data_IF_231820751629
#
_entry.id   IF_231820751629
#
_cell.length_a   1.000
_cell.length_b   1.000
_cell.length_c   1.000
_cell.angle_alpha   90.00
_cell.angle_beta   90.00
_cell.angle_gamma   90.00
#
_symmetry.space_group_name_H-M   'P 1'
#
loop_
_entity.id
_entity.type
_entity.pdbx_description
1 polymer ?
#
# COMPACT_ATOMS: atom_id res chain seq x y z
N UNK A 1 11.61 -2.49 4.52
CA UNK A 1 11.17 -2.70 3.64
C UNK A 1 11.10 -2.09 2.81
N UNK A 2 11.66 -2.19 1.33
CA UNK A 2 11.89 -0.81 0.24
C UNK A 2 10.96 -0.94 -0.61
N UNK A 3 9.74 -0.25 -1.54
CA UNK A 3 9.23 -0.32 -2.40
C UNK A 3 9.34 0.64 -3.66
N UNK A 4 9.73 0.28 -4.87
CA UNK A 4 9.77 1.25 -5.86
C UNK A 4 8.72 1.38 -6.82
N UNK A 5 7.88 2.67 -6.96
CA UNK A 5 6.93 2.58 -7.74
C UNK A 5 7.15 3.53 -8.96
N UNK A 6 6.82 2.80 -10.50
CA UNK A 6 7.08 3.38 -11.72
C UNK A 6 5.63 3.89 -12.38
N UNK A 7 5.14 4.91 -12.75
CA UNK A 7 4.29 5.87 -13.15
C UNK A 7 3.75 6.72 -14.02
N UNK A 8 3.27 7.47 -14.69
CA UNK A 8 3.24 8.41 -15.58
C UNK A 8 2.96 9.94 -14.58
N UNK A 9 3.71 10.83 -14.57
CA UNK A 9 3.45 11.93 -14.15
C UNK A 9 2.41 13.32 -14.56
N UNK A 10 1.61 12.49 -15.65
CA UNK A 10 0.58 12.97 -16.26
C UNK A 10 -0.11 12.19 -17.22
N UNK A 11 -0.81 10.93 -16.77
CA UNK A 11 -1.47 9.65 -17.45
C UNK A 11 -2.67 10.47 -18.80
N UNK A 12 -2.92 11.43 -18.82
CA UNK A 12 -3.35 12.11 -19.87
C UNK A 12 -2.80 12.53 -21.12
N UNK A 13 -1.55 12.96 -20.74
CA UNK A 13 -0.32 12.79 -22.06
C UNK A 13 0.27 11.67 -22.74
N UNK A 14 -0.51 10.56 -22.44
CA UNK A 14 -0.27 9.28 -22.64
C UNK A 14 -1.09 8.74 -23.47
N UNK A 15 -0.56 8.38 -24.75
CA UNK A 15 -1.54 8.22 -26.02
C UNK A 15 -2.22 7.43 -26.39
N UNK A 16 -3.50 7.28 -26.09
CA UNK A 16 -4.15 5.73 -26.07
C UNK A 16 -2.95 4.42 -27.53
N UNK A 17 -2.86 3.48 -26.71
CA UNK A 17 -2.38 2.55 -27.70
C UNK A 17 -0.43 2.42 -28.15
N UNK A 18 -0.15 3.90 -27.64
CA UNK A 18 1.01 3.81 -27.41
C UNK A 18 1.52 3.42 -26.03
N UNK A 19 3.11 2.80 -26.61
CA UNK A 19 3.67 2.42 -25.18
C UNK A 19 4.93 3.30 -24.92
N UNK A 20 4.68 4.01 -24.02
CA UNK A 20 5.29 5.06 -23.15
C UNK A 20 6.12 4.61 -21.80
N UNK A 21 7.37 4.81 -21.50
CA UNK A 21 7.66 4.17 -20.47
C UNK A 21 7.29 5.28 -19.29
N UNK A 22 7.21 4.85 -18.71
CA UNK A 22 7.52 5.35 -17.30
C UNK A 22 8.04 6.63 -17.01
N UNK A 23 7.52 8.25 -16.76
CA UNK A 23 8.67 8.89 -16.55
C UNK A 23 8.88 10.05 -15.49
N UNK A 24 8.03 9.06 -14.30
CA UNK A 24 7.63 8.87 -12.60
C UNK A 24 8.24 7.85 -11.88
N UNK A 25 8.98 8.03 -10.67
CA UNK A 25 9.65 7.03 -9.92
C UNK A 25 9.48 7.19 -8.34
N UNK A 26 8.67 6.82 -7.34
CA UNK A 26 8.36 7.06 -6.40
C UNK A 26 9.61 5.83 -5.49
N UNK A 27 9.88 5.79 -4.59
CA UNK A 27 10.44 4.81 -4.14
C UNK A 27 10.08 5.27 -2.47
N UNK A 28 9.21 4.47 -1.90
CA UNK A 28 9.04 4.37 -0.57
C UNK A 28 9.90 3.28 0.64
N UNK A 29 9.60 3.80 1.44
CA UNK A 29 10.01 2.42 3.10
C UNK A 29 9.41 1.94 3.77
N UNK A 30 9.21 1.25 3.99
CA UNK A 30 7.96 0.38 5.33
C UNK A 30 9.37 -0.09 6.25
N UNK A 31 9.06 0.47 7.71
CA UNK A 31 9.70 -0.13 8.98
C UNK A 31 9.07 -0.16 10.07
N UNK A 32 9.71 -1.47 10.73
CA UNK A 32 8.75 -2.06 11.98
C UNK A 32 9.51 -2.39 12.97
N UNK A 33 8.92 -3.27 13.76
CA UNK A 33 9.52 -4.11 14.95
C UNK A 33 10.15 -5.58 13.87
N UNK A 34 11.49 -5.86 13.82
CA UNK A 34 12.15 -7.11 13.21
C UNK A 34 11.22 -7.62 12.26
N UNK A 35 12.13 -7.01 11.16
CA UNK A 35 11.09 -6.68 9.80
C UNK A 35 11.24 -8.56 9.37
N UNK A 36 10.47 -9.07 9.02
CA UNK A 36 9.81 -10.77 8.61
C UNK A 36 9.29 -11.30 10.24
N UNK A 37 9.24 -10.81 11.03
CA UNK A 37 9.02 -11.78 12.30
C UNK A 37 7.86 -11.16 13.14
N UNK A 38 8.36 -10.04 13.58
CA UNK A 38 7.60 -9.05 14.50
C UNK A 38 6.49 -8.22 13.54
N UNK A 39 7.06 -7.25 12.44
CA UNK A 39 6.04 -6.58 11.45
C UNK A 39 5.05 -7.56 11.05
N UNK A 40 5.62 -8.94 10.46
CA UNK A 40 4.43 -9.41 9.77
C UNK A 40 2.81 -9.94 10.33
N UNK A 41 3.37 -10.47 11.94
CA UNK A 41 2.16 -10.91 12.20
C UNK A 41 1.21 -9.46 12.88
N UNK A 42 1.95 -8.44 12.39
CA UNK A 42 1.42 -7.36 13.16
C UNK A 42 0.04 -6.96 12.10
N UNK A 43 1.09 -6.48 10.76
CA UNK A 43 -0.06 -6.64 9.52
C UNK A 43 -1.00 -7.68 9.21
N UNK A 44 -0.92 -8.57 9.68
CA UNK A 44 -1.48 -10.04 9.46
C UNK A 44 -2.99 -9.82 10.30
N UNK A 45 -2.39 -9.35 11.57
CA UNK A 45 -3.46 -9.12 12.58
C UNK A 45 -4.63 -8.24 12.12
N UNK A 46 -3.54 -6.51 12.05
CA UNK A 46 -4.59 -5.36 11.92
C UNK A 46 -5.27 -5.67 10.67
N UNK A 47 -5.11 -5.84 9.45
CA UNK A 47 -5.73 -6.92 8.65
C UNK A 47 -7.38 -7.15 8.60
N UNK A 48 -6.81 -8.45 9.56
CA UNK A 48 -8.08 -9.20 9.97
C UNK A 48 -9.06 -8.44 10.85
N UNK A 49 -8.51 -8.05 11.86
CA UNK A 49 -9.09 -6.99 12.86
C UNK A 49 -10.17 -5.82 11.68
N UNK A 50 -9.95 -5.21 11.08
CA UNK A 50 -10.39 -4.57 9.99
C UNK A 50 -11.65 -5.35 9.41
N UNK A 51 -11.22 -6.09 8.89
CA UNK A 51 -12.39 -7.42 7.77
C UNK A 51 -13.08 -7.44 9.06
N UNK A 52 -12.85 -7.93 9.81
CA UNK A 52 -13.92 -8.05 10.86
C UNK A 52 -15.33 -6.68 11.42
N UNK A 53 -14.44 -5.95 11.33
CA UNK A 53 -14.78 -4.26 11.93
C UNK A 53 -15.92 -3.76 10.53
N UNK A 54 -15.19 -3.85 9.45
CA UNK A 54 -15.68 -3.11 8.49
C UNK A 54 -16.22 -3.74 7.57
N UNK A 55 -16.76 -4.80 7.33
CA UNK A 55 -16.90 -5.50 5.98
C UNK A 55 -17.81 -5.15 5.30
N UNK A 56 -18.84 -4.82 5.43
CA UNK A 56 -19.79 -3.93 5.09
C UNK A 56 -18.82 -2.35 4.00
N UNK A 57 -17.82 -2.27 4.23
CA UNK A 57 -16.58 -1.12 3.51
C UNK A 57 -16.15 -1.90 2.66
N UNK A 58 -15.79 -3.07 2.90
CA UNK A 58 -14.84 -3.93 1.91
C UNK A 58 -15.43 -4.39 0.90
N UNK A 59 -14.55 -4.77 -0.23
CA UNK A 59 -15.34 -5.68 -2.09
C UNK A 59 -15.67 -6.48 -1.09
N UNK A 60 -16.56 -7.04 -1.93
CA UNK A 60 -17.58 -8.17 -1.88
C UNK A 60 -17.21 -9.46 -3.11
N UNK A 61 -16.64 -10.47 -2.84
CA UNK A 61 -15.97 -11.80 -3.46
C UNK A 61 -14.50 -11.26 -4.09
N UNK A 62 -13.70 -12.22 -4.71
CA UNK A 62 -12.75 -12.08 -5.05
C UNK A 62 -11.27 -12.42 -4.14
N UNK A 63 -10.42 -12.48 -4.92
CA UNK A 63 -9.12 -12.00 -4.13
C UNK A 63 -8.38 -10.45 -4.56
N UNK A 64 -7.88 -9.51 -3.19
CA UNK A 64 -7.76 -8.38 -3.25
C UNK A 64 -6.53 -8.00 -2.92
N UNK A 65 -5.61 -7.49 -3.37
CA UNK A 65 -4.32 -6.93 -2.66
C UNK A 65 -4.35 -5.75 -1.99
N UNK A 66 -3.99 -5.78 -0.66
CA UNK A 66 -4.28 -4.64 0.29
C UNK A 66 -4.59 -3.51 0.46
N UNK A 67 -3.71 -2.79 -0.77
CA UNK A 67 -3.94 -1.35 -1.32
C UNK A 67 -5.05 -1.35 -2.07
N UNK A 68 -5.52 -2.28 -2.50
CA UNK A 68 -6.92 -1.84 -3.01
C UNK A 68 -7.89 -2.27 -2.10
N UNK A 69 -8.24 -3.05 -1.16
CA UNK A 69 -9.20 -3.90 -0.25
C UNK A 69 -9.35 -2.22 0.97
N UNK A 70 -7.62 -2.25 1.15
CA UNK A 70 -7.73 -1.28 2.72
C UNK A 70 -7.43 0.07 2.19
N UNK A 71 -6.83 0.51 1.20
CA UNK A 71 -6.67 1.87 0.88
C UNK A 71 -7.34 2.75 0.99
N UNK A 72 -8.82 3.04 1.66
CA UNK A 72 -10.10 3.44 1.67
C UNK A 72 -10.40 3.44 3.59
N UNK A 73 -9.27 3.39 3.91
CA UNK A 73 -9.86 2.44 5.33
C UNK A 73 -8.69 3.06 6.31
N UNK A 74 -8.78 3.21 7.53
CA UNK A 74 -7.56 3.75 8.61
C UNK A 74 -6.62 2.57 8.61
N UNK A 75 -6.61 1.50 7.91
CA UNK A 75 -5.76 0.45 8.04
C UNK A 75 -4.15 0.81 8.42
N UNK A 76 -3.44 1.79 7.35
CA UNK A 76 -2.25 2.60 7.45
C UNK A 76 -2.14 2.89 8.71
N UNK A 77 -2.77 3.85 9.57
CA UNK A 77 -3.18 4.40 10.80
C UNK A 77 -3.13 3.68 11.94
N UNK A 78 -3.67 2.63 11.36
CA UNK A 78 -3.44 1.42 12.66
C UNK A 78 -2.23 0.49 12.60
N UNK A 79 -1.65 0.51 11.61
CA UNK A 79 -0.52 -0.47 11.66
C UNK A 79 0.95 0.70 12.19
N UNK A 80 0.64 2.03 11.78
CA UNK A 80 1.61 3.03 12.50
C UNK A 80 1.23 3.04 13.96
N UNK A 81 0.03 3.15 14.49
CA UNK A 81 0.02 3.28 15.53
C UNK A 81 0.42 1.58 16.20
N UNK A 82 0.57 0.72 15.42
CA UNK A 82 1.62 -0.43 16.06
C UNK A 82 2.81 -0.66 15.99
N UNK A 83 3.49 0.35 15.95
CA UNK A 83 4.61 0.64 15.60
C UNK A 83 5.56 0.48 14.45
N UNK A 84 4.60 0.35 12.72
CA UNK A 84 4.92 0.33 11.94
C UNK A 84 5.31 1.87 11.72
N UNK A 85 6.28 2.42 10.76
CA UNK A 85 6.10 3.31 9.71
C UNK A 85 6.13 3.59 8.30
N UNK A 86 5.80 4.41 7.27
CA UNK A 86 5.61 4.82 6.25
C UNK A 86 6.25 5.56 5.88
N UNK A 87 7.28 5.89 4.83
CA UNK A 87 8.20 7.07 4.67
C UNK A 87 8.42 6.89 2.80
N UNK A 88 8.18 8.42 2.27
CA UNK A 88 8.32 8.73 1.21
C UNK A 88 9.99 9.13 1.46
N UNK A 89 10.65 8.53 0.72
CA UNK A 89 12.07 8.39 0.26
C UNK A 89 12.31 9.45 -0.53
N UNK A 90 12.05 8.85 -1.82
CA UNK A 90 12.57 9.79 -3.22
C UNK A 90 10.89 9.73 -4.20
N UNK A 91 10.82 11.34 -4.61
CA UNK A 91 9.68 11.43 -6.06
C UNK A 91 10.13 11.77 -6.98
N UNK A 92 10.52 11.17 -8.37
CA UNK A 92 11.39 12.34 -9.56
C UNK A 92 10.69 11.90 -10.53
#
# INVERSE_FOLDING_TARGET
MVFVGRGFKDASKVPPGKKQQPDMEIITRVTGPEIGYVTTPIILVQAALLVLENRDKLPKGGVWTPGVAFGTTDYEQRLQNNGLSFDVISKH
#
